data_IF_289303420482
#
_entry.id   IF_289303420482
#
_cell.length_a   1.000
_cell.length_b   1.000
_cell.length_c   1.000
_cell.angle_alpha   90.00
_cell.angle_beta   90.00
_cell.angle_gamma   90.00
#
_symmetry.space_group_name_H-M   'P 1'
#
loop_
_entity.id
_entity.type
_entity.pdbx_description
1 polymer ?
#
# COMPACT_ATOMS: atom_id res chain seq x y z
N UNK A 1 -18.74 -2.41 4.46
CA UNK A 1 -19.62 -1.92 5.34
C UNK A 1 -20.61 -1.51 4.75
N UNK A 2 -22.23 -1.73 5.04
CA UNK A 2 -22.71 -1.16 4.83
C UNK A 2 -23.10 -0.03 5.33
N UNK A 3 -22.72 1.03 5.60
CA UNK A 3 -22.98 2.51 5.94
C UNK A 3 -24.38 2.67 5.71
N UNK A 4 -24.92 3.09 6.74
CA UNK A 4 -26.60 3.98 6.62
C UNK A 4 -26.43 4.66 5.37
N UNK A 5 -27.82 4.56 4.46
CA UNK A 5 -28.34 5.48 3.47
C UNK A 5 -27.81 6.98 3.41
N UNK A 6 -28.57 7.43 5.68
CA UNK A 6 -28.52 8.45 5.86
C UNK A 6 -26.97 9.29 5.96
N UNK A 7 -25.83 8.47 6.08
CA UNK A 7 -24.95 8.91 6.18
C UNK A 7 -24.05 9.00 4.81
N UNK A 8 -24.85 8.55 3.80
CA UNK A 8 -23.44 8.21 2.71
C UNK A 8 -23.31 9.43 2.00
N UNK A 9 -24.05 10.49 1.85
CA UNK A 9 -23.69 11.57 1.43
C UNK A 9 -22.47 12.31 2.22
N UNK A 10 -22.75 12.19 3.45
CA UNK A 10 -21.72 13.21 4.00
C UNK A 10 -20.24 12.72 4.13
N UNK A 11 -20.47 11.09 3.72
CA UNK A 11 -19.22 10.46 3.96
C UNK A 11 -17.97 11.00 2.45
N UNK A 12 -18.80 10.81 1.21
CA UNK A 12 -18.35 11.88 0.35
C UNK A 12 -17.92 12.99 0.38
N UNK A 13 -18.68 13.88 1.23
CA UNK A 13 -18.22 15.18 1.66
C UNK A 13 -17.32 15.31 2.21
N UNK A 14 -16.78 14.69 3.11
CA UNK A 14 -15.81 14.33 4.20
C UNK A 14 -14.29 13.31 3.56
N UNK A 15 -14.63 12.99 2.77
CA UNK A 15 -13.46 12.45 1.85
C UNK A 15 -12.87 13.53 0.72
N UNK A 16 -14.09 14.09 0.12
CA UNK A 16 -13.93 15.58 -0.55
C UNK A 16 -13.10 16.85 -0.16
N UNK A 17 -13.05 16.50 1.09
CA UNK A 17 -12.56 17.99 2.31
C UNK A 17 -13.94 19.19 2.37
N UNK A 18 -14.77 18.77 1.86
CA UNK A 18 -15.95 19.74 1.52
C UNK A 18 -17.31 19.88 3.01
N UNK A 19 -17.10 18.09 3.32
CA UNK A 19 -17.74 18.64 4.75
C UNK A 19 -17.24 19.65 5.90
N UNK A 20 -18.19 20.38 6.60
CA UNK A 20 -17.40 21.17 7.44
C UNK A 20 -16.89 20.59 8.87
N UNK A 21 -16.17 21.13 9.75
CA UNK A 21 -15.93 20.87 10.74
C UNK A 21 -17.18 20.57 12.09
N UNK A 22 -18.31 21.42 11.49
CA UNK A 22 -19.58 21.35 12.13
C UNK A 22 -20.46 20.00 12.00
N UNK A 23 -20.22 19.96 10.65
CA UNK A 23 -21.04 18.51 10.10
C UNK A 23 -20.88 17.45 10.33
N UNK A 24 -19.01 17.34 10.33
CA UNK A 24 -18.46 16.24 11.42
C UNK A 24 -18.69 15.82 12.79
N UNK A 25 -18.96 17.23 13.34
CA UNK A 25 -18.91 16.81 15.04
C UNK A 25 -20.41 16.50 14.95
N UNK A 26 -21.70 17.30 14.64
CA UNK A 26 -22.81 16.98 14.41
C UNK A 26 -23.14 15.14 13.75
N UNK A 27 -22.48 14.85 12.90
CA UNK A 27 -22.27 13.33 12.40
C UNK A 27 -21.54 11.95 13.44
N UNK A 28 -20.74 12.59 14.06
CA UNK A 28 -20.16 12.19 15.23
C UNK A 28 -21.13 11.59 16.39
N UNK A 29 -21.43 12.92 16.75
CA UNK A 29 -22.32 12.52 18.14
C UNK A 29 -24.39 12.10 17.71
N UNK A 30 -24.28 12.09 16.55
CA UNK A 30 -25.54 11.22 16.17
C UNK A 30 -25.16 9.58 16.05
N UNK A 31 -23.88 9.88 15.34
CA UNK A 31 -23.64 8.09 15.37
C UNK A 31 -23.52 7.32 16.86
N UNK A 32 -22.88 8.52 18.22
CA UNK A 32 -22.66 8.00 19.26
C UNK A 32 -24.54 8.10 19.78
N UNK A 33 -24.74 8.49 19.18
CA UNK A 33 -26.48 8.83 19.89
C UNK A 33 -27.32 7.39 19.31
N UNK A 34 -27.29 7.05 18.72
CA UNK A 34 -27.61 5.79 17.55
C UNK A 34 -27.02 4.14 18.05
N UNK A 35 -25.78 4.74 19.09
CA UNK A 35 -25.00 3.17 19.17
C UNK A 35 -24.18 2.94 17.97
N UNK A 36 -23.51 3.71 17.11
CA UNK A 36 -23.12 3.11 15.70
C UNK A 36 -21.53 3.70 16.19
N UNK A 37 -21.03 3.57 17.37
CA UNK A 37 -20.19 3.76 17.23
C UNK A 37 -18.47 3.71 16.62
N UNK A 38 -18.50 2.44 15.41
CA UNK A 38 -17.58 2.30 14.59
C UNK A 38 -17.65 3.08 13.56
N UNK A 39 -19.00 3.55 13.19
CA UNK A 39 -18.89 4.67 12.06
C UNK A 39 -18.51 5.93 13.17
N UNK A 40 -18.84 6.32 14.26
CA UNK A 40 -18.01 7.38 15.08
C UNK A 40 -16.89 7.80 14.85
N UNK A 41 -16.03 6.48 15.14
CA UNK A 41 -14.39 6.22 15.37
C UNK A 41 -14.03 6.46 13.65
N UNK A 42 -14.88 6.23 12.45
CA UNK A 42 -14.22 6.27 11.05
C UNK A 42 -14.19 7.93 11.13
N UNK A 43 -15.41 8.06 11.08
CA UNK A 43 -15.50 10.04 11.39
C UNK A 43 -14.23 10.82 11.83
N UNK A 44 -13.99 10.32 12.75
CA UNK A 44 -13.07 11.14 13.74
C UNK A 44 -11.23 10.51 13.38
N UNK A 45 -11.32 9.74 12.57
CA UNK A 45 -10.12 9.75 12.35
C UNK A 45 -9.95 9.81 11.01
N UNK A 46 -10.90 10.50 10.07
CA UNK A 46 -10.55 11.24 9.25
C UNK A 46 -10.81 12.90 9.46
N UNK A 47 -11.66 13.06 10.08
CA UNK A 47 -12.25 14.40 10.59
C UNK A 47 -11.08 14.91 11.34
N UNK A 48 -10.22 14.19 12.25
CA UNK A 48 -8.97 14.64 12.96
C UNK A 48 -7.85 14.66 11.59
N UNK A 49 -7.67 13.97 10.94
CA UNK A 49 -6.88 14.23 9.51
C UNK A 49 -7.06 15.23 8.87
N UNK A 50 -8.18 16.07 8.96
CA UNK A 50 -8.38 17.63 8.12
C UNK A 50 -8.29 18.19 9.35
N UNK A 51 -9.04 18.15 10.47
CA UNK A 51 -9.19 19.30 11.96
C UNK A 51 -8.94 19.13 13.17
N UNK A 52 -7.14 18.33 13.03
CA UNK A 52 -6.38 18.59 13.72
C UNK A 52 -6.51 19.30 15.30
N UNK A 53 -6.61 20.73 14.96
CA UNK A 53 -6.59 21.47 15.94
C UNK A 53 -8.01 21.20 17.02
N UNK A 54 -8.98 20.41 16.54
CA UNK A 54 -9.84 20.44 16.65
C UNK A 54 -10.58 19.42 18.11
N UNK A 55 -10.15 20.69 19.42
CA UNK A 55 -10.19 19.96 21.18
C UNK A 55 -11.78 19.16 21.30
N UNK A 56 -12.90 19.84 20.72
CA UNK A 56 -14.21 19.05 20.62
C UNK A 56 -13.61 17.54 20.18
N UNK A 57 -13.20 17.61 19.10
CA UNK A 57 -13.19 16.10 18.17
C UNK A 57 -12.17 15.07 19.04
N UNK A 58 -11.16 15.50 19.67
CA UNK A 58 -10.01 14.90 20.23
C UNK A 58 -10.84 14.52 21.63
N UNK A 59 -12.03 15.36 22.06
CA UNK A 59 -12.54 15.38 23.89
C UNK A 59 -13.31 13.97 23.08
N UNK A 60 -14.41 14.19 22.06
CA UNK A 60 -15.23 13.42 21.83
C UNK A 60 -14.64 11.63 21.37
N UNK A 61 -13.71 11.84 20.28
CA UNK A 61 -13.13 10.20 20.75
C UNK A 61 -12.26 10.24 21.89
N UNK A 62 -12.00 10.27 22.75
CA UNK A 62 -11.65 9.71 24.53
C UNK A 62 -13.27 10.00 24.58
N UNK A 63 -14.72 10.08 25.20
CA UNK A 63 -15.84 10.04 25.63
C UNK A 63 -16.23 8.69 24.70
N UNK A 64 -16.08 8.36 23.48
CA UNK A 64 -16.41 7.36 22.65
C UNK A 64 -15.43 5.96 23.24
N UNK A 65 -14.47 6.51 23.24
CA UNK A 65 -13.15 5.01 23.91
C UNK A 65 -13.79 4.47 25.50
N UNK A 66 -13.55 5.63 26.10
CA UNK A 66 -14.14 5.75 27.25
C UNK A 66 -15.59 4.67 27.51
N UNK A 67 -16.46 5.01 26.67
CA UNK A 67 -17.83 4.51 27.18
C UNK A 67 -17.89 3.25 25.96
N UNK A 68 -16.97 2.37 25.42
CA UNK A 68 -17.49 1.00 24.37
C UNK A 68 -16.36 0.09 25.16
N UNK A 69 -16.67 -1.37 25.75
CA UNK A 69 -15.69 -1.68 26.52
C UNK A 69 -14.55 -3.01 25.02
N UNK A 70 -13.77 -2.53 25.59
CA UNK A 70 -12.45 -3.08 24.87
C UNK A 70 -11.73 -3.75 25.53
N UNK A 71 -12.09 -4.43 26.66
CA UNK A 71 -11.46 -5.01 27.67
C UNK A 71 -10.85 -6.44 26.90
N UNK A 72 -9.38 -7.08 27.65
CA UNK A 72 -9.03 -7.78 26.65
C UNK A 72 -7.91 -7.82 25.66
N UNK A 73 -8.47 -6.62 25.09
CA UNK A 73 -7.45 -6.09 24.57
C UNK A 73 -6.35 -5.54 25.30
N UNK A 74 -7.18 -4.53 26.07
CA UNK A 74 -6.38 -4.03 27.33
C UNK A 74 -6.80 -4.70 28.54
N UNK A 75 -5.82 -4.74 29.42
CA UNK A 75 -5.68 -5.35 31.02
C UNK A 75 -4.55 -6.54 31.21
N UNK A 76 -3.96 -6.68 30.27
CA UNK A 76 -2.51 -7.41 31.25
C UNK A 76 -1.06 -6.43 30.92
N UNK A 77 -0.09 -6.48 30.23
CA UNK A 77 1.41 -6.79 31.09
C UNK A 77 1.32 -5.16 31.31
N UNK A 78 1.05 -4.04 31.96
CA UNK A 78 2.12 -3.56 33.39
C UNK A 78 3.20 -3.94 33.36
N UNK A 79 3.07 -5.39 33.69
CA UNK A 79 3.71 -6.32 34.32
C UNK A 79 4.79 -6.84 33.03
N UNK A 80 5.48 -6.14 32.82
CA UNK A 80 6.89 -6.03 31.49
C UNK A 80 7.55 -4.91 31.62
N UNK A 81 7.50 -3.44 32.09
CA UNK A 81 7.87 -2.62 32.26
C UNK A 81 7.36 -1.96 33.47
N UNK A 82 6.89 -2.21 34.11
CA UNK A 82 6.12 -1.62 35.33
C UNK A 82 7.54 -1.18 36.23
N UNK A 83 8.57 -1.61 35.65
CA UNK A 83 10.06 -1.43 36.60
C UNK A 83 10.89 -0.48 36.34
N UNK A 84 10.80 0.14 35.05
CA UNK A 84 11.39 1.48 34.26
C UNK A 84 10.42 2.53 33.79
N UNK A 85 9.28 2.11 33.36
CA UNK A 85 7.95 3.42 33.51
C UNK A 85 6.69 3.14 32.80
N UNK A 86 5.73 2.38 34.33
CA UNK A 86 4.40 1.79 34.57
C UNK A 86 3.54 2.23 33.28
N UNK A 87 3.61 3.40 32.80
CA UNK A 87 2.42 3.85 32.28
C UNK A 87 2.86 3.47 30.88
N UNK A 88 3.64 3.38 30.01
CA UNK A 88 3.84 3.10 28.78
C UNK A 88 3.54 1.21 28.32
N UNK A 89 4.08 0.61 29.57
CA UNK A 89 3.59 -0.67 29.46
C UNK A 89 1.91 -1.54 30.27
N UNK A 90 1.33 -0.27 30.77
CA UNK A 90 -0.06 0.25 30.76
C UNK A 90 -1.11 -0.03 29.30
N UNK A 91 0.04 0.06 28.32
CA UNK A 91 -0.70 -0.11 26.70
C UNK A 91 -0.41 -1.01 25.86
N UNK A 92 0.64 -1.78 26.16
CA UNK A 92 0.87 -3.51 26.29
C UNK A 92 -0.12 -4.10 27.34
N UNK A 93 -0.90 -3.58 28.27
CA UNK A 93 -2.15 -4.30 29.02
C UNK A 93 -3.05 -4.00 28.07
N UNK A 94 -3.88 -5.17 27.41
CA UNK A 94 -2.44 -5.95 26.59
C UNK A 94 -2.69 -4.99 25.28
N UNK A 95 -1.74 -5.80 24.18
CA UNK A 95 -2.88 -5.43 22.94
C UNK A 95 -2.83 -7.28 22.35
N UNK A 96 -2.55 -8.06 23.12
CA UNK A 96 -1.97 -9.50 23.48
C UNK A 96 -2.76 -10.44 23.62
N UNK A 97 -3.88 -9.99 24.00
CA UNK A 97 -5.52 -11.30 24.53
C UNK A 97 -6.20 -11.25 23.28
N UNK A 98 -6.88 -10.01 22.76
CA UNK A 98 -7.12 -10.58 21.67
C UNK A 98 -6.82 -10.72 20.02
N UNK A 99 -5.24 -11.14 20.05
CA UNK A 99 -4.54 -11.53 19.07
C UNK A 99 -4.45 -12.80 18.84
N UNK A 100 -5.18 -13.71 19.80
CA UNK A 100 -4.88 -15.19 19.82
C UNK A 100 -4.99 -16.54 18.87
N UNK A 101 -6.70 -16.02 18.50
CA UNK A 101 -7.04 -16.69 17.65
C UNK A 101 -6.63 -16.53 15.99
N UNK A 102 -5.79 -15.98 15.96
CA UNK A 102 -5.44 -16.28 13.80
C UNK A 102 -5.08 -18.28 13.54
N UNK A 103 -5.93 -18.84 13.17
CA UNK A 103 -6.67 -18.76 12.38
C UNK A 103 -8.05 -20.31 12.38
N UNK A 104 -9.20 -19.88 12.32
CA UNK A 104 -9.93 -21.42 12.78
C UNK A 104 -11.12 -21.51 11.76
N UNK A 105 -11.42 -22.78 11.14
CA UNK A 105 -11.75 -22.61 9.26
C UNK A 105 -13.56 -22.48 9.20
N UNK A 106 -13.78 -20.93 8.11
CA UNK A 106 -14.67 -20.75 7.92
C UNK A 106 -15.76 -19.76 8.47
N UNK A 107 -15.11 -18.32 8.44
CA UNK A 107 -16.20 -17.39 8.60
C UNK A 107 -15.61 -16.24 7.68
N UNK A 108 -17.10 -15.58 7.56
CA UNK A 108 -16.79 -14.76 6.15
C UNK A 108 -16.40 -13.40 6.27
N UNK A 109 -16.31 -12.47 4.84
CA UNK A 109 -15.76 -11.14 4.64
C UNK A 109 -16.71 -9.78 5.45
N UNK A 110 -16.14 -9.20 6.31
CA UNK A 110 -16.71 -8.05 6.49
C UNK A 110 -15.96 -7.47 7.50
N UNK A 111 -15.61 -6.33 7.70
CA UNK A 111 -14.65 -5.43 8.24
C UNK A 111 -13.27 -6.53 9.09
N UNK A 112 -12.00 -6.63 8.78
CA UNK A 112 -11.39 -7.54 8.99
C UNK A 112 -10.61 -7.41 10.66
N UNK A 113 -10.64 -7.89 11.37
CA UNK A 113 -10.03 -7.82 12.93
C UNK A 113 -9.04 -6.85 12.73
N UNK A 114 -8.55 -7.17 12.03
CA UNK A 114 -6.68 -6.66 11.47
C UNK A 114 -7.28 -4.68 11.26
N UNK A 115 -8.10 -4.89 10.58
CA UNK A 115 -8.26 -3.64 10.70
C UNK A 115 -8.53 -2.29 11.71
N UNK A 116 -9.37 -2.75 12.23
CA UNK A 116 -10.02 -1.88 13.64
C UNK A 116 -8.68 -2.31 15.05
N UNK A 117 -8.23 -3.18 14.09
CA UNK A 117 -6.84 -2.95 15.09
C UNK A 117 -6.15 -1.82 14.91
N UNK A 118 -5.91 -1.91 13.69
CA UNK A 118 -4.94 -0.67 13.02
C UNK A 118 -5.54 0.66 13.26
N UNK A 119 -6.83 0.78 13.43
CA UNK A 119 -7.46 1.92 13.29
C UNK A 119 -7.57 2.30 15.50
N UNK A 120 -7.79 1.67 16.27
CA UNK A 120 -7.56 1.90 17.45
C UNK A 120 -6.19 1.94 17.64
N UNK A 121 -5.28 1.53 16.94
CA UNK A 121 -3.93 1.76 17.64
C UNK A 121 -3.39 2.80 16.88
N UNK A 122 -3.94 3.37 15.53
CA UNK A 122 -3.53 4.92 15.03
C UNK A 122 -3.57 5.85 15.99
N UNK A 123 -5.04 5.94 16.85
CA UNK A 123 -5.79 7.01 17.91
C UNK A 123 -5.11 6.66 19.03
N UNK A 124 -4.83 5.25 19.38
CA UNK A 124 -3.75 5.71 20.99
C UNK A 124 -2.23 6.40 20.58
N UNK A 125 -1.86 6.34 19.53
CA UNK A 125 -0.63 6.92 18.91
C UNK A 125 -1.20 8.21 19.26
N UNK A 126 -1.93 9.12 18.23
CA UNK A 126 -2.56 10.06 18.50
C UNK A 126 -2.50 11.22 19.82
N UNK A 127 -3.35 10.21 21.18
CA UNK A 127 -3.85 10.23 21.94
C UNK A 127 -2.26 10.72 22.56
N UNK A 128 -1.64 10.60 22.50
CA UNK A 128 0.34 10.41 23.33
C UNK A 128 1.27 11.74 22.75
N UNK A 129 0.35 12.88 22.54
CA UNK A 129 1.25 13.96 22.32
C UNK A 129 0.77 15.02 22.89
N UNK A 130 1.19 16.14 23.09
CA UNK A 130 1.90 17.54 23.71
C UNK A 130 2.88 18.39 23.08
N UNK A 131 3.91 17.36 23.28
CA UNK A 131 5.32 18.14 23.75
C UNK A 131 6.42 16.82 22.88
N UNK A 132 6.25 16.38 21.75
CA UNK A 132 6.60 16.32 20.63
C UNK A 132 7.13 14.36 20.18
N UNK A 133 7.27 13.74 19.11
CA UNK A 133 6.85 13.67 17.53
C UNK A 133 5.66 12.58 17.37
N UNK A 134 4.63 11.86 18.00
CA UNK A 134 3.74 10.81 17.94
C UNK A 134 3.88 10.35 16.95
N UNK A 135 4.46 10.67 15.46
CA UNK A 135 4.58 10.08 14.43
C UNK A 135 6.01 9.00 14.60
N UNK A 136 6.78 9.27 14.62
CA UNK A 136 7.88 7.96 14.57
C UNK A 136 7.90 6.89 15.66
N UNK A 137 7.00 7.45 16.93
CA UNK A 137 6.32 5.73 17.15
C UNK A 137 5.06 5.34 16.91
N UNK A 138 4.16 5.79 15.88
CA UNK A 138 3.30 4.88 15.12
C UNK A 138 4.05 4.11 14.04
N UNK A 139 4.71 5.20 13.24
CA UNK A 139 5.99 4.52 12.21
C UNK A 139 6.06 3.64 12.65
N UNK A 140 6.88 3.20 13.60
CA UNK A 140 7.84 2.21 14.49
C UNK A 140 6.84 1.10 14.65
N UNK A 141 5.74 1.02 15.19
CA UNK A 141 4.77 -0.12 15.81
C UNK A 141 4.29 -0.96 14.27
N UNK A 142 3.93 0.76 13.57
CA UNK A 142 3.50 -0.34 12.21
C UNK A 142 4.48 -1.02 11.60
N UNK A 143 5.82 -0.49 11.18
CA UNK A 143 6.94 -1.59 11.03
C UNK A 143 7.15 -2.76 11.59
N UNK A 144 6.50 -2.64 12.83
CA UNK A 144 7.30 -4.21 13.56
C UNK A 144 5.62 -5.23 12.89
N UNK A 145 4.23 -4.80 13.04
CA UNK A 145 3.06 -5.65 12.23
C UNK A 145 3.38 -5.88 11.01
N UNK A 146 3.91 -5.15 10.05
CA UNK A 146 4.23 -5.25 8.74
C UNK A 146 4.69 -6.56 8.34
N UNK A 147 5.98 -6.38 9.08
CA UNK A 147 7.14 -7.40 9.52
C UNK A 147 6.40 -9.13 9.48
N UNK A 148 5.96 -8.68 10.86
CA UNK A 148 5.13 -10.17 11.58
C UNK A 148 4.14 -10.84 10.05
N UNK A 149 2.84 -9.72 9.72
CA UNK A 149 2.41 -10.45 8.90
C UNK A 149 3.09 -10.86 7.88
N UNK A 150 4.21 -10.28 6.73
CA UNK A 150 4.96 -10.94 5.99
C UNK A 150 5.53 -11.93 6.47
N UNK A 151 6.25 -12.14 7.31
CA UNK A 151 6.83 -13.10 8.16
C UNK A 151 6.03 -14.54 7.93
N UNK A 152 4.92 -14.22 8.44
CA UNK A 152 4.03 -15.72 8.31
C UNK A 152 3.97 -16.33 6.82
N UNK A 153 3.70 -15.48 6.12
CA UNK A 153 3.84 -15.53 4.46
C UNK A 153 5.24 -16.36 3.98
N UNK A 154 6.73 -15.75 4.52
CA UNK A 154 7.27 -16.07 4.08
C UNK A 154 8.31 -17.12 4.88
N UNK A 155 7.24 -17.89 5.93
CA UNK A 155 8.23 -18.91 6.77
C UNK A 155 8.62 -18.32 8.02
N UNK A 156 9.04 -17.21 8.00
CA UNK A 156 10.72 -16.33 9.11
C UNK A 156 10.11 -15.31 8.85
N UNK A 157 10.11 -14.91 10.43
CA UNK A 157 10.55 -12.77 10.72
C UNK A 157 11.08 -12.18 9.71
N UNK A 158 10.36 -11.07 9.41
CA UNK A 158 11.38 -10.05 8.62
C UNK A 158 11.60 -9.39 9.14
N UNK A 159 13.04 -9.12 9.04
CA UNK A 159 13.79 -7.68 9.37
C UNK A 159 14.85 -6.75 8.75
N UNK A 160 13.71 -5.51 8.47
CA UNK A 160 14.78 -4.52 8.34
C UNK A 160 15.95 -4.15 9.18
N UNK A 161 17.17 -3.63 9.05
CA UNK A 161 18.11 -3.42 9.75
C UNK A 161 19.06 -1.90 9.32
N UNK A 162 19.62 -1.56 10.19
CA UNK A 162 20.58 -0.04 9.91
C UNK A 162 21.11 -0.30 8.83
N UNK A 163 20.71 1.00 8.04
CA UNK A 163 21.67 1.68 7.44
C UNK A 163 23.13 1.59 7.56
N UNK A 164 23.45 1.07 7.31
CA UNK A 164 25.65 1.40 7.37
C UNK A 164 26.28 1.53 6.11
N UNK A 165 26.94 2.71 5.56
CA UNK A 165 27.55 3.12 4.45
C UNK A 165 26.79 3.54 3.66
N UNK A 166 25.40 3.89 3.67
CA UNK A 166 24.14 3.85 2.80
C UNK A 166 23.78 2.79 2.13
N UNK A 167 23.83 2.05 3.03
CA UNK A 167 22.89 0.46 2.55
C UNK A 167 22.25 -0.32 3.45
N UNK A 168 20.89 -0.23 3.48
CA UNK A 168 20.06 -1.13 4.42
C UNK A 168 19.91 -2.37 4.47
N UNK A 169 19.53 -3.43 4.59
CA UNK A 169 19.46 -4.89 4.82
C UNK A 169 18.24 -5.15 5.12
N UNK A 170 17.57 -5.64 4.33
CA UNK A 170 16.14 -5.89 4.65
C UNK A 170 16.28 -7.98 4.42
N UNK A 171 15.71 -8.69 5.52
CA UNK A 171 16.14 -10.23 5.65
C UNK A 171 14.23 -10.16 5.66
N UNK A 172 14.01 -11.21 4.70
CA UNK A 172 12.66 -12.14 4.01
C UNK A 172 13.07 -13.16 4.18
N UNK A 173 12.39 -14.25 5.15
CA UNK A 173 12.47 -15.83 4.98
C UNK A 173 14.08 -15.84 5.37
N UNK A 174 14.93 -16.90 5.26
CA UNK A 174 16.26 -17.03 5.46
C UNK A 174 17.08 -16.02 4.35
N UNK A 175 16.54 -15.08 3.41
CA UNK A 175 17.21 -14.37 2.32
C UNK A 175 17.74 -13.13 2.83
N UNK A 176 18.55 -12.44 2.72
CA UNK A 176 19.35 -10.87 2.87
C UNK A 176 19.03 -10.51 2.09
N UNK A 177 18.31 -9.48 1.43
CA UNK A 177 17.91 -8.43 0.53
C UNK A 177 18.88 -7.22 0.90
N UNK A 178 19.68 -6.36 0.02
CA UNK A 178 20.46 -4.98 0.06
C UNK A 178 19.59 -4.06 -0.60
N UNK A 179 19.51 -3.06 0.04
CA UNK A 179 19.20 -1.93 -0.91
C UNK A 179 20.58 -0.24 -0.25
N UNK A 180 20.19 0.20 -1.74
CA UNK A 180 21.46 1.57 -1.44
C UNK A 180 20.52 2.55 -1.04
N UNK A 181 20.90 3.25 -0.55
CA UNK A 181 20.20 4.73 0.47
C UNK A 181 20.70 5.62 0.08
N UNK A 182 20.48 6.48 -1.26
CA UNK A 182 21.36 7.68 -1.32
C UNK A 182 20.19 8.82 -0.53
N UNK A 183 19.00 8.72 -0.87
CA UNK A 183 18.31 9.94 0.39
C UNK A 183 17.19 9.34 1.29
N UNK A 184 16.54 10.32 2.10
CA UNK A 184 15.28 9.85 2.86
C UNK A 184 14.23 9.32 2.44
N UNK A 185 14.02 9.63 1.16
CA UNK A 185 12.86 9.21 0.14
C UNK A 185 12.91 7.84 0.30
N UNK A 186 14.36 7.03 0.12
CA UNK A 186 14.42 6.05 -0.34
C UNK A 186 14.14 4.99 0.74
N UNK A 187 15.11 5.54 2.01
CA UNK A 187 14.86 5.01 3.62
C UNK A 187 13.81 4.99 3.54
N UNK A 188 12.85 5.79 3.49
CA UNK A 188 11.18 5.96 3.43
C UNK A 188 10.56 4.75 3.23
N UNK A 189 10.45 4.44 1.33
CA UNK A 189 10.14 3.23 0.53
C UNK A 189 10.77 2.10 1.19
N UNK A 190 11.72 2.14 1.84
CA UNK A 190 12.15 0.40 2.68
C UNK A 190 11.99 0.55 3.62
N UNK A 191 11.27 1.26 4.70
CA UNK A 191 10.65 0.80 5.69
C UNK A 191 9.40 0.89 5.62
N UNK A 192 8.70 1.62 4.86
CA UNK A 192 7.27 1.33 4.56
C UNK A 192 6.86 0.10 3.78
N UNK A 193 8.31 -0.90 3.00
CA UNK A 193 7.74 -1.62 1.94
C UNK A 193 6.88 -2.89 2.56
N UNK A 194 7.17 -3.31 3.82
CA UNK A 194 6.16 -4.36 4.57
C UNK A 194 5.17 -3.81 4.98
N UNK A 195 4.52 -2.80 4.71
CA UNK A 195 2.91 -2.21 5.28
C UNK A 195 2.62 -1.23 4.71
N UNK A 196 2.76 -0.79 3.60
CA UNK A 196 2.13 -0.54 2.57
C UNK A 196 1.16 -1.33 1.55
N UNK A 197 1.91 -2.38 1.26
CA UNK A 197 1.28 -3.46 0.17
C UNK A 197 1.54 -4.66 0.97
N UNK A 198 1.45 -5.12 2.73
CA UNK A 198 1.52 -6.58 2.74
C UNK A 198 0.83 -7.64 1.63
N UNK A 199 0.03 -7.48 1.27
CA UNK A 199 -1.10 -8.39 0.35
C UNK A 199 -0.17 -8.37 -1.01
N UNK A 200 0.83 -7.51 -1.44
CA UNK A 200 1.51 -8.16 -2.30
C UNK A 200 2.43 -9.11 -2.36
N UNK A 201 3.04 -8.74 -0.83
CA UNK A 201 3.84 -9.76 -0.75
C UNK A 201 3.14 -10.77 -0.04
N UNK A 202 2.09 -11.47 0.26
CA UNK A 202 0.68 -12.53 0.20
C UNK A 202 0.92 -12.90 -0.95
N UNK A 203 0.77 -12.17 -2.10
CA UNK A 203 1.08 -12.92 -3.64
C UNK A 203 1.96 -13.26 -4.33
N UNK A 204 3.21 -12.40 -3.80
CA UNK A 204 4.78 -12.65 -4.35
C UNK A 204 5.18 -14.00 -3.35
N UNK A 205 4.60 -14.28 -2.04
CA UNK A 205 4.68 -15.60 -1.44
C UNK A 205 4.09 -17.07 -2.17
N UNK A 206 3.06 -17.22 -3.28
CA UNK A 206 2.80 -17.81 -3.38
C UNK A 206 2.90 -18.04 -5.16
N UNK A 207 3.84 -17.24 -5.68
CA UNK A 207 4.62 -17.78 -7.23
C UNK A 207 5.42 -18.69 -6.72
N UNK A 208 5.74 -19.93 -8.09
CA UNK A 208 5.91 -20.74 -8.25
C UNK A 208 7.65 -20.96 -8.82
N UNK A 209 7.92 -22.37 -9.07
CA UNK A 209 8.87 -22.40 -10.12
C UNK A 209 8.51 -22.17 -12.04
N UNK A 210 9.22 -21.16 -12.30
CA UNK A 210 8.51 -20.84 -13.73
C UNK A 210 7.78 -19.89 -13.89
N UNK A 211 7.68 -19.12 -12.65
CA UNK A 211 6.35 -17.84 -12.48
C UNK A 211 6.84 -16.68 -13.35
N UNK A 212 6.62 -15.57 -14.40
CA UNK A 212 7.03 -14.79 -14.77
C UNK A 212 6.50 -13.15 -14.05
N UNK A 213 6.79 -12.56 -13.51
CA UNK A 213 6.23 -11.33 -12.75
C UNK A 213 6.86 -10.10 -13.55
N UNK A 214 5.73 -9.18 -13.96
CA UNK A 214 6.08 -7.96 -14.29
C UNK A 214 5.50 -6.81 -13.02
N UNK A 215 6.65 -6.05 -12.86
CA UNK A 215 6.30 -4.96 -11.78
C UNK A 215 6.06 -3.73 -12.38
N UNK A 216 4.94 -3.16 -12.55
CA UNK A 216 4.79 -1.96 -13.59
C UNK A 216 4.94 -0.79 -12.36
N UNK A 217 5.34 0.19 -12.82
CA UNK A 217 5.82 1.19 -11.26
C UNK A 217 6.71 0.40 -10.46
N UNK A 218 8.20 -0.20 -10.51
CA UNK A 218 9.15 -0.75 -10.29
C UNK A 218 9.78 0.05 -8.90
N UNK A 219 9.42 1.24 -8.91
CA UNK A 219 10.68 2.39 -8.18
C UNK A 219 11.86 2.23 -7.86
N UNK A 220 12.40 2.10 -6.88
CA UNK A 220 13.83 1.56 -6.62
C UNK A 220 13.76 -0.36 -6.49
N UNK A 221 12.68 -1.07 -6.93
CA UNK A 221 12.99 -2.10 -7.42
C UNK A 221 12.41 -3.00 -5.99
N UNK A 222 11.99 -2.71 -4.99
CA UNK A 222 11.51 -3.43 -4.10
C UNK A 222 10.83 -4.53 -3.98
N UNK A 223 9.68 -4.67 -4.63
CA UNK A 223 9.52 -5.78 -5.18
C UNK A 223 9.68 -6.78 -6.10
N UNK A 224 9.91 -6.30 -7.24
CA UNK A 224 10.93 -6.98 -8.02
C UNK A 224 12.11 -8.00 -7.40
N UNK A 225 12.92 -7.00 -6.29
CA UNK A 225 14.05 -7.82 -6.08
C UNK A 225 13.30 -8.80 -5.20
N UNK A 226 12.34 -8.84 -4.52
CA UNK A 226 12.06 -9.45 -3.61
C UNK A 226 11.12 -11.14 -4.08
N UNK A 227 11.14 -10.67 -5.29
CA UNK A 227 10.04 -11.90 -5.92
C UNK A 227 11.16 -12.77 -6.73
N UNK A 228 12.19 -12.03 -7.12
CA UNK A 228 13.64 -12.91 -7.86
C UNK A 228 14.10 -13.34 -6.36
N UNK A 229 14.57 -12.50 -5.59
CA UNK A 229 15.60 -13.44 -4.28
C UNK A 229 14.86 -14.48 -3.55
N UNK A 230 13.34 -14.61 -3.06
CA UNK A 230 12.57 -15.07 -2.30
C UNK A 230 12.06 -16.51 -2.77
N UNK A 231 11.77 -16.15 -4.24
CA UNK A 231 10.73 -17.13 -5.05
C UNK A 231 11.90 -17.46 -6.61
N UNK A 232 12.63 -17.03 -6.91
CA UNK A 232 13.74 -17.49 -8.17
C UNK A 232 12.90 -17.02 -8.98
N UNK A 233 11.57 -16.35 -8.99
CA UNK A 233 11.18 -15.88 -10.18
C UNK A 233 11.75 -14.86 -11.42
N UNK A 234 11.55 -15.23 -12.33
CA UNK A 234 11.71 -14.30 -13.61
C UNK A 234 10.97 -12.92 -13.72
N UNK A 235 11.67 -11.97 -13.66
CA UNK A 235 10.74 -10.41 -12.96
C UNK A 235 11.42 -9.36 -13.88
N UNK A 236 10.13 -8.93 -14.69
CA UNK A 236 10.34 -7.43 -15.27
C UNK A 236 10.07 -6.28 -14.78
N UNK A 237 11.08 -5.51 -14.66
CA UNK A 237 10.98 -4.16 -13.54
C UNK A 237 11.06 -3.18 -14.07
N UNK A 238 9.85 -2.46 -14.52
CA UNK A 238 9.22 -1.63 -15.52
C UNK A 238 9.41 -0.14 -14.25
N UNK A 239 10.60 0.80 -14.69
CA UNK A 239 10.24 1.98 -13.93
C UNK A 239 10.67 3.11 -15.36
N UNK A 240 10.18 4.40 -15.37
CA UNK A 240 10.56 4.90 -16.82
C UNK A 240 11.15 6.15 -16.02
N UNK A 241 11.02 6.37 -14.83
CA UNK A 241 11.46 7.68 -14.54
C UNK A 241 13.43 7.67 -13.90
N UNK A 242 14.17 8.57 -14.45
CA UNK A 242 15.63 7.94 -14.51
C UNK A 242 16.02 8.08 -13.07
N UNK A 243 15.85 8.97 -12.26
CA UNK A 243 16.33 8.65 -11.07
C UNK A 243 15.75 7.61 -10.48
N UNK A 244 14.49 7.22 -10.28
CA UNK A 244 14.13 5.69 -9.51
C UNK A 244 14.61 4.61 -10.62
N UNK A 245 14.77 4.63 -11.86
CA UNK A 245 15.95 3.28 -12.77
C UNK A 245 17.17 3.26 -12.00
N UNK A 246 17.76 4.65 -11.92
CA UNK A 246 19.23 4.97 -11.67
C UNK A 246 19.50 3.85 -10.34
N UNK A 247 18.55 3.72 -9.10
CA UNK A 247 18.46 3.13 -8.03
C UNK A 247 18.05 1.65 -7.96
N UNK A 248 16.91 1.26 -9.28
CA UNK A 248 16.65 -0.04 -9.41
C UNK A 248 18.07 -0.52 -9.90
N UNK A 249 19.14 -0.13 -10.63
CA UNK A 249 19.69 -0.94 -11.12
C UNK A 249 20.77 -0.89 -10.42
N UNK A 250 21.24 -0.06 -8.95
CA UNK A 250 21.82 -0.50 -8.15
C UNK A 250 21.43 -1.35 -7.22
N UNK A 251 19.93 -1.60 -7.23
CA UNK A 251 19.55 -2.73 -6.47
C UNK A 251 19.63 -3.93 -6.40
N UNK A 252 19.51 -4.14 -8.15
CA UNK A 252 19.39 -5.37 -9.07
C UNK A 252 21.05 -5.93 -8.84
N UNK A 253 21.89 -4.97 -8.52
CA UNK A 253 23.38 -5.06 -8.32
C UNK A 253 23.68 -5.48 -7.12
N UNK A 254 23.16 -4.95 -5.95
CA UNK A 254 23.86 -5.20 -4.74
C UNK A 254 22.70 -6.35 -4.19
N UNK A 255 22.10 -7.13 -4.71
CA UNK A 255 21.33 -8.71 -5.06
C UNK A 255 21.71 -9.75 -5.77
N UNK A 256 22.73 -9.08 -6.87
CA UNK A 256 22.78 -9.98 -7.79
C UNK A 256 22.23 -10.94 -8.11
N UNK A 257 21.01 -10.44 -8.78
CA UNK A 257 20.06 -10.94 -9.24
C UNK A 257 19.59 -10.31 -10.86
N UNK A 258 20.84 -9.74 -11.27
CA UNK A 258 20.80 -9.69 -13.25
C UNK A 258 20.49 -10.88 -13.86
N UNK A 259 20.19 -11.59 -13.25
CA UNK A 259 20.15 -13.23 -14.13
C UNK A 259 18.10 -13.34 -14.07
N UNK A 260 17.57 -13.05 -12.86
CA UNK A 260 16.51 -13.16 -13.13
C UNK A 260 15.29 -11.49 -13.13
N UNK A 261 15.75 -10.41 -13.04
CA UNK A 261 15.26 -8.93 -12.82
C UNK A 261 15.69 -8.16 -14.00
N UNK A 262 14.90 -8.59 -14.92
CA UNK A 262 15.40 -7.07 -16.23
C UNK A 262 14.76 -5.46 -15.90
N UNK A 263 15.52 -5.13 -16.20
CA UNK A 263 15.01 -3.76 -15.58
C UNK A 263 14.51 -3.05 -17.01
N UNK A 264 13.84 -2.18 -17.25
CA UNK A 264 13.00 -1.65 -18.81
C UNK A 264 12.51 0.03 -18.07
N UNK A 265 13.21 0.64 -18.97
CA UNK A 265 13.33 2.63 -18.69
C UNK A 265 12.53 2.89 -19.56
N UNK A 266 11.34 2.51 -19.32
CA UNK A 266 9.49 2.85 -20.36
C UNK A 266 8.66 2.79 -19.52
N UNK A 267 7.79 3.49 -20.05
CA UNK A 267 6.25 3.47 -19.58
C UNK A 267 5.30 2.54 -20.38
N UNK A 268 4.34 1.71 -19.62
CA UNK A 268 3.41 1.04 -20.04
C UNK A 268 2.40 2.02 -20.09
N UNK A 269 1.73 1.95 -21.37
CA UNK A 269 0.41 2.92 -21.81
C UNK A 269 -0.78 1.97 -22.51
N UNK A 270 -1.92 2.56 -23.15
CA UNK A 270 -2.76 1.99 -24.31
C UNK A 270 -2.04 2.37 -25.90
N UNK A 271 -0.34 2.65 -25.63
CA UNK A 271 -0.02 2.97 -27.09
C UNK A 271 1.48 2.97 -26.98
N UNK A 272 2.36 2.62 -27.95
CA UNK A 272 3.40 2.61 -28.15
C UNK A 272 4.06 3.93 -28.70
N UNK A 273 4.86 4.59 -28.37
CA UNK A 273 5.42 5.97 -28.96
C UNK A 273 6.39 6.54 -27.65
N UNK A 274 7.04 7.89 -28.28
CA UNK A 274 7.13 8.52 -27.21
C UNK A 274 6.18 9.63 -26.32
N UNK A 275 6.43 9.79 -25.33
CA UNK A 275 5.58 10.92 -24.86
C UNK A 275 6.32 11.79 -23.30
N UNK A 276 6.07 12.71 -23.05
CA UNK A 276 5.91 13.41 -21.78
C UNK A 276 6.08 12.43 -20.23
N UNK A 277 7.03 12.03 -19.35
CA UNK A 277 6.76 12.09 -18.14
C UNK A 277 6.59 13.35 -17.31
N UNK A 278 6.27 13.49 -16.32
CA UNK A 278 5.71 14.64 -15.66
C UNK A 278 6.53 14.49 -14.74
N UNK A 279 7.05 14.88 -13.56
CA UNK A 279 6.94 14.89 -12.17
C UNK A 279 7.17 15.79 -11.25
N UNK A 280 7.10 15.42 -9.94
CA UNK A 280 6.65 16.52 -9.23
C UNK A 280 7.95 16.23 -7.84
N UNK A 281 9.53 15.74 -8.09
CA UNK A 281 10.48 15.42 -7.44
C UNK A 281 11.70 14.72 -8.20
N UNK A 282 13.00 15.41 -8.45
CA UNK A 282 14.05 14.70 -9.37
C UNK A 282 14.21 13.90 -8.66
N UNK A 283 14.07 13.99 -7.03
CA UNK A 283 14.47 12.69 -6.35
C UNK A 283 14.10 11.47 -6.03
N UNK A 284 15.51 10.67 -6.39
CA UNK A 284 15.07 8.57 -6.38
C UNK A 284 14.08 8.51 -5.40
N UNK A 285 13.08 7.91 -5.31
CA UNK A 285 12.21 7.07 -4.63
C UNK A 285 10.78 7.84 -4.35
N UNK A 286 10.97 9.25 -5.30
CA UNK A 286 9.74 10.14 -5.74
C UNK A 286 8.51 8.81 -6.05
N UNK A 287 7.58 9.47 -6.09
CA UNK A 287 6.01 9.18 -6.79
C UNK A 287 5.26 10.11 -7.48
N UNK A 288 4.16 9.84 -7.52
CA UNK A 288 3.29 11.31 -8.28
C UNK A 288 4.36 11.39 -9.89
N UNK A 289 4.75 10.32 -10.56
CA UNK A 289 4.70 10.51 -12.02
C UNK A 289 4.03 9.62 -13.27
N UNK A 290 3.58 11.02 -13.56
CA UNK A 290 2.85 10.93 -14.66
C UNK A 290 3.35 10.88 -15.89
N UNK A 291 2.96 9.47 -17.20
CA UNK A 291 3.35 9.61 -18.44
C UNK A 291 2.05 10.30 -19.02
N UNK A 292 2.05 11.33 -19.84
CA UNK A 292 1.00 11.94 -20.77
C UNK A 292 1.88 11.51 -22.05
N UNK A 293 0.71 11.65 -22.87
CA UNK A 293 0.38 11.27 -23.94
C UNK A 293 0.15 12.35 -25.11
N UNK A 294 0.73 14.04 -24.33
CA UNK A 294 0.58 15.15 -24.83
C UNK A 294 -0.83 15.80 -25.29
N UNK A 295 -1.97 15.03 -25.31
CA UNK A 295 -3.37 15.59 -25.19
C UNK A 295 -4.01 16.10 -24.00
N UNK A 296 -3.58 16.03 -22.32
CA UNK A 296 -4.01 16.94 -21.45
C UNK A 296 -3.20 17.53 -20.78
N UNK A 297 -3.32 18.95 -20.89
CA UNK A 297 -2.53 19.56 -20.07
C UNK A 297 -1.76 19.61 -18.58
N UNK A 298 -1.19 18.82 -18.35
CA UNK A 298 -1.11 18.30 -17.20
C UNK A 298 0.24 19.40 -16.33
N UNK A 299 0.53 20.10 -17.11
CA UNK A 299 1.63 20.97 -16.85
C UNK A 299 1.78 22.15 -15.54
N UNK A 300 0.53 21.84 -14.92
CA UNK A 300 -0.09 23.13 -13.85
C UNK A 300 1.19 22.69 -12.28
N UNK A 301 1.62 21.72 -12.61
CA UNK A 301 2.26 21.83 -10.75
C UNK A 301 3.39 20.65 -10.83
N UNK A 302 4.13 20.21 -12.31
CA UNK A 302 5.43 19.42 -12.33
C UNK A 302 6.69 20.33 -12.26
N UNK A 303 7.47 19.64 -11.32
CA UNK A 303 8.81 20.48 -11.18
C UNK A 303 9.57 20.17 -12.34
N UNK A 304 9.58 18.75 -13.10
CA UNK A 304 10.29 18.64 -14.38
C UNK A 304 9.23 17.53 -15.42
N UNK A 305 10.15 17.37 -16.41
CA UNK A 305 9.32 16.72 -17.38
C UNK A 305 10.67 15.68 -17.96
N UNK A 306 10.24 14.22 -18.24
CA UNK A 306 11.54 13.49 -18.68
C UNK A 306 10.63 13.41 -20.04
N UNK A 307 11.40 12.89 -21.52
CA UNK A 307 10.64 11.82 -22.52
C UNK A 307 11.26 10.88 -22.56
N UNK A 308 10.19 9.89 -22.44
CA UNK A 308 10.11 8.39 -22.21
C UNK A 308 9.58 7.20 -23.35
N UNK A 309 10.21 6.09 -23.66
CA UNK A 309 9.22 5.55 -24.39
C UNK A 309 8.19 4.70 -23.82
N UNK A 310 6.87 5.32 -24.45
CA UNK A 310 5.38 4.08 -23.69
C UNK A 310 5.73 3.04 -24.90
N UNK A 311 5.07 1.76 -24.08
CA UNK A 311 4.76 0.84 -24.66
C UNK A 311 3.25 -0.25 -24.43
N UNK A 312 2.68 -0.64 -25.69
CA UNK A 312 1.69 -1.46 -25.50
C UNK A 312 2.31 -2.98 -24.72
N UNK A 313 1.51 -3.56 -23.66
CA UNK A 313 1.83 -4.96 -23.08
C UNK A 313 1.53 -5.84 -24.30
N UNK A 314 0.90 -5.65 -24.80
CA UNK A 314 0.82 -7.01 -26.21
C UNK A 314 1.94 -6.71 -26.97
N UNK A 315 2.33 -5.49 -27.09
CA UNK A 315 3.25 -5.00 -28.40
C UNK A 315 4.47 -5.47 -27.84
N UNK A 316 4.94 -5.17 -26.63
CA UNK A 316 6.12 -6.21 -25.64
C UNK A 316 6.50 -7.58 -25.50
N UNK A 317 5.37 -7.72 -25.52
CA UNK A 317 5.46 -9.19 -25.22
C UNK A 317 5.39 -10.26 -26.90
N UNK A 318 4.47 -9.73 -27.97
CA UNK A 318 4.67 -9.92 -29.45
C UNK A 318 5.90 -9.72 -29.85
N UNK A 319 6.78 -8.70 -29.52
CA UNK A 319 7.85 -8.13 -30.22
C UNK A 319 8.71 -9.00 -29.54
N UNK A 320 8.56 -10.25 -28.46
CA UNK A 320 9.39 -11.10 -27.60
C UNK A 320 10.49 -10.00 -26.36
N UNK A 321 10.27 -8.62 -26.24
CA UNK A 321 10.76 -8.05 -25.62
C UNK A 321 10.79 -8.10 -24.18
N UNK A 322 9.77 -8.94 -23.92
CA UNK A 322 9.58 -9.59 -22.75
C UNK A 322 8.96 -11.06 -22.35
N UNK A 323 9.18 -11.80 -21.69
CA UNK A 323 8.26 -12.91 -21.30
C UNK A 323 6.86 -12.45 -21.38
N UNK A 324 6.01 -13.61 -21.76
CA UNK A 324 4.61 -13.17 -21.02
C UNK A 324 4.49 -13.35 -19.31
N UNK A 325 3.48 -12.44 -18.89
CA UNK A 325 3.73 -12.11 -17.49
C UNK A 325 2.84 -13.12 -17.16
N UNK A 326 3.10 -14.21 -16.01
CA UNK A 326 1.96 -14.79 -14.94
C UNK A 326 1.07 -13.91 -13.77
N UNK A 327 1.58 -12.95 -13.73
CA UNK A 327 1.58 -12.35 -12.58
C UNK A 327 1.82 -10.77 -12.70
N UNK A 328 1.40 -9.87 -12.69
CA UNK A 328 1.29 -8.16 -13.06
C UNK A 328 1.33 -7.90 -12.03
N UNK A 329 1.58 -6.81 -11.31
CA UNK A 329 1.45 -5.32 -10.58
C UNK A 329 1.37 -4.39 -11.53
N UNK A 330 0.41 -3.36 -10.96
CA UNK A 330 0.32 -2.08 -11.62
C UNK A 330 0.23 -1.22 -10.51
N UNK A 331 1.22 -0.56 -10.51
CA UNK A 331 0.68 0.79 -9.06
C UNK A 331 1.65 2.18 -9.94
N UNK A 332 1.15 2.95 -10.48
CA UNK A 332 1.29 4.00 -11.14
C UNK A 332 0.53 5.16 -10.91
N UNK A 333 0.92 6.31 -10.92
CA UNK A 333 -0.30 7.73 -10.21
C UNK A 333 -1.32 7.77 -11.43
N UNK A 334 -2.27 7.14 -11.13
CA UNK A 334 -3.34 7.34 -12.16
C UNK A 334 -3.61 7.22 -13.44
N UNK A 335 -2.57 6.40 -14.49
CA UNK A 335 -2.51 5.65 -15.74
C UNK A 335 -2.88 4.55 -15.85
N UNK A 336 -3.25 3.76 -14.91
CA UNK A 336 -3.24 2.01 -14.94
C UNK A 336 -4.32 1.95 -15.65
N UNK A 337 -5.47 2.60 -15.89
CA UNK A 337 -6.79 2.59 -17.12
C UNK A 337 -6.07 2.57 -18.38
N UNK A 338 -5.11 3.38 -18.73
CA UNK A 338 -4.77 3.37 -19.95
C UNK A 338 -3.63 1.89 -20.04
N UNK A 339 -3.52 1.35 -19.03
CA UNK A 339 -2.32 0.38 -19.21
C UNK A 339 -3.51 -0.91 -19.19
N UNK A 340 -4.40 -0.80 -18.46
CA UNK A 340 -5.36 -1.56 -18.74
C UNK A 340 -5.71 -2.02 -20.50
N UNK A 341 -5.73 -0.72 -21.04
CA UNK A 341 -6.26 -0.67 -22.21
C UNK A 341 -5.05 -1.13 -23.61
N UNK A 342 -4.09 -1.17 -22.99
CA UNK A 342 -2.84 -1.54 -23.48
C UNK A 342 -2.17 -3.02 -23.53
N UNK A 343 -3.37 -3.68 -22.68
CA UNK A 343 -2.99 -5.15 -22.49
C UNK A 343 -4.15 -5.88 -22.60
N UNK A 344 -5.47 -6.32 -23.93
CA UNK A 344 -6.27 -7.00 -24.40
C UNK A 344 -6.05 -7.77 -24.54
N UNK A 345 -4.56 -8.67 -25.34
CA UNK A 345 -4.19 -9.70 -25.70
C UNK A 345 -3.75 -10.23 -24.17
N UNK A 346 -3.10 -9.40 -23.20
CA UNK A 346 -2.35 -10.03 -22.23
C UNK A 346 -3.51 -10.36 -21.12
N UNK A 347 -4.68 -9.59 -21.73
CA UNK A 347 -6.00 -9.78 -20.40
C UNK A 347 -6.46 -10.95 -20.77
N UNK A 348 -6.97 -11.76 -21.97
CA UNK A 348 -7.69 -12.79 -22.44
C UNK A 348 -6.81 -13.87 -22.47
N UNK A 349 -5.35 -14.32 -22.41
CA UNK A 349 -4.35 -14.91 -22.66
C UNK A 349 -4.49 -15.86 -20.86
N UNK A 350 -4.86 -17.62 -20.90
CA UNK A 350 -5.22 -17.71 -19.74
C UNK A 350 -3.57 -18.37 -18.72
N UNK A 351 -2.81 -18.07 -19.33
CA UNK A 351 -1.35 -17.61 -18.61
C UNK A 351 -1.25 -16.91 -17.73
N UNK A 352 -1.99 -15.35 -17.65
CA UNK A 352 -1.84 -14.45 -16.92
C UNK A 352 -2.99 -14.72 -15.68
N UNK A 353 -2.38 -15.02 -14.89
CA UNK A 353 -2.85 -15.71 -13.47
C UNK A 353 -3.73 -14.76 -12.43
N UNK A 354 -3.14 -13.42 -12.35
CA UNK A 354 -3.30 -12.25 -11.44
C UNK A 354 -2.87 -11.26 -11.89
N UNK A 355 -3.35 -10.28 -11.15
CA UNK A 355 -2.59 -8.97 -11.51
C UNK A 355 -3.71 -8.05 -10.31
N UNK A 356 -2.48 -7.25 -9.51
CA UNK A 356 -2.43 -6.61 -8.32
C UNK A 356 -2.78 -5.12 -8.83
N UNK A 357 -4.00 -4.23 -8.45
CA UNK A 357 -3.95 -2.95 -9.29
C UNK A 357 -3.83 -1.67 -8.01
N UNK A 358 -3.28 -0.59 -7.56
CA UNK A 358 -3.52 0.40 -7.09
C UNK A 358 -4.58 1.24 -7.84
N UNK A 359 -5.91 1.37 -8.01
CA UNK A 359 -6.67 2.57 -8.49
C UNK A 359 -7.25 2.81 -7.45
N UNK A 360 -7.84 4.01 -7.53
CA UNK A 360 -9.17 4.55 -7.28
C UNK A 360 -10.40 4.40 -7.71
N UNK A 361 -11.57 3.76 -6.91
CA UNK A 361 -12.54 2.92 -7.81
C UNK A 361 -13.79 4.45 -7.91
N UNK A 362 -13.38 5.36 -7.30
CA UNK A 362 -14.14 6.70 -7.42
C UNK A 362 -13.87 7.60 -8.99
N UNK A 363 -12.88 7.10 -9.92
CA UNK A 363 -12.77 7.21 -11.71
C UNK A 363 -13.11 6.41 -12.13
N UNK A 364 -14.30 7.23 -12.97
CA UNK A 364 -14.77 6.40 -14.43
C UNK A 364 -14.00 5.55 -15.14
N UNK A 365 -12.77 5.77 -14.92
CA UNK A 365 -12.07 5.45 -16.17
C UNK A 365 -11.64 4.00 -15.54
N UNK A 366 -11.02 4.14 -14.24
CA UNK A 366 -10.79 3.26 -13.36
C UNK A 366 -12.09 2.26 -13.51
N UNK A 367 -12.87 2.25 -12.95
CA UNK A 367 -14.60 1.65 -13.57
C UNK A 367 -15.29 1.21 -14.86
N UNK A 368 -14.27 1.27 -16.42
CA UNK A 368 -14.18 0.65 -17.17
C UNK A 368 -12.86 -0.06 -17.45
N UNK A 369 -11.89 -0.08 -16.73
CA UNK A 369 -10.68 -1.13 -16.50
C UNK A 369 -10.97 -2.05 -15.90
N UNK A 370 -11.79 -2.11 -14.55
CA UNK A 370 -12.54 -3.28 -14.36
C UNK A 370 -12.91 -3.85 -14.54
N UNK A 371 -14.35 -3.48 -15.49
CA UNK A 371 -15.09 -4.38 -16.72
C UNK A 371 -14.52 -4.79 -17.56
N UNK A 372 -13.37 -4.50 -17.80
CA UNK A 372 -12.50 -5.48 -18.85
C UNK A 372 -11.61 -5.93 -18.47
N UNK A 373 -10.68 -6.32 -17.08
CA UNK A 373 -10.48 -7.37 -16.27
C UNK A 373 -11.82 -8.59 -15.77
N UNK A 374 -13.05 -8.26 -15.03
CA UNK A 374 -13.99 -8.45 -15.09
C UNK A 374 -14.67 -9.69 -16.34
N UNK A 375 -14.63 -8.91 -17.59
CA UNK A 375 -15.08 -9.06 -19.06
C UNK A 375 -14.38 -10.44 -19.31
N UNK A 376 -12.85 -10.20 -19.47
CA UNK A 376 -11.33 -11.41 -19.72
C UNK A 376 -11.76 -12.25 -18.78
N UNK A 377 -12.22 -12.46 -17.41
CA UNK A 377 -12.46 -13.55 -16.87
C UNK A 377 -11.90 -13.48 -15.55
N UNK A 378 -11.59 -12.84 -15.07
CA UNK A 378 -11.32 -12.19 -13.57
C UNK A 378 -12.24 -12.26 -12.84
N UNK A 379 -12.20 -12.35 -11.07
CA UNK A 379 -12.88 -12.22 -10.11
C UNK A 379 -11.86 -10.76 -9.43
N UNK A 380 -12.27 -10.22 -8.84
CA UNK A 380 -11.20 -9.56 -7.64
C UNK A 380 -11.88 -8.90 -7.00
N UNK A 381 -11.28 -8.62 -5.80
CA UNK A 381 -11.53 -8.16 -4.43
C UNK A 381 -10.52 -6.83 -3.67
N UNK A 382 -10.39 -6.21 -2.56
CA UNK A 382 -9.95 -5.42 -1.89
C UNK A 382 -9.30 -6.70 -1.26
N UNK A 383 -7.72 -6.02 -1.60
CA UNK A 383 -6.50 -6.69 -0.61
C UNK A 383 -6.17 -6.47 0.60
N UNK A 384 -5.40 -5.20 1.00
CA UNK A 384 -4.85 -4.51 1.93
C UNK A 384 -5.77 -3.22 2.29
N UNK A 385 -5.46 -2.37 1.31
CA UNK A 385 -6.19 -0.81 1.24
C UNK A 385 -7.41 -0.96 0.33
N UNK A 386 -8.10 0.37 0.84
CA UNK A 386 -9.37 0.32 -0.53
C UNK A 386 -8.94 0.19 -1.75
N UNK A 387 -7.87 1.09 -2.20
CA UNK A 387 -7.41 1.25 -3.62
C UNK A 387 -6.90 0.15 -3.72
N UNK A 388 -6.31 -0.75 -3.09
CA UNK A 388 -5.85 -1.64 -3.65
C UNK A 388 -6.51 -3.04 -4.14
N UNK A 389 -6.30 -3.23 -5.29
CA UNK A 389 -7.82 -4.36 -5.73
C UNK A 389 -7.13 -5.81 -6.31
N UNK A 390 -6.98 -6.69 -5.59
CA UNK A 390 -6.15 -8.37 -5.91
C UNK A 390 -6.93 -9.26 -7.59
N UNK A 391 -7.01 -8.85 -8.44
CA UNK A 391 -7.60 -9.68 -9.33
C UNK A 391 -7.01 -10.97 -9.63
N UNK A 392 -8.08 -11.85 -9.33
CA UNK A 392 -7.44 -13.75 -9.28
C UNK A 392 -8.56 -13.94 -10.60
N UNK A 393 -7.72 -14.98 -12.10
CA UNK A 393 -8.19 -15.11 -12.91
C UNK A 393 -9.13 -16.71 -12.26
N UNK A 394 -10.38 -16.63 -13.04
CA UNK A 394 -11.37 -17.68 -12.81
C UNK A 394 -11.37 -19.08 -13.66
#
# INVERSE_FOLDING_TARGET
>A
MLFSEQLSGFYGGLQSRTASKADCIAAVDWCVAEDRYLEALYILDVALSIYSASLYLHQRAAEIIDGANIDAAIDRFLDQSTEYNPDIVAIYRRIWEKLTPLHGPGSPRGGSESFLRSVVFKIMCMLLDKDQPVRHVFLRLSEHFGRLSAGEHFGQPVTSAVVKAGIAKIRIGDRTLRYHVSNSLVDFRLRYFFLNEPGLLRLISQFRDGDVFLDIGANIGCFSIAAAVTKSCRTYAVEPFSANYSELLRNISLNAVRDRVTPLALAISDRTGEGPLSFSSDHAGAASQAFDDGRENAASESNGVETVQGYRLDDLVAEGKIEFPTHIKIDVDGTEHRIIAGMPEALTDRRLRSIRLEIHTGNPANSEALRKIEAAGFSWQIDDDPKNLLCLRS
#
